data_IF_848971404104
#
_entry.id   IF_848971404104
#
_cell.length_a   1.000
_cell.length_b   1.000
_cell.length_c   1.000
_cell.angle_alpha   90.00
_cell.angle_beta   90.00
_cell.angle_gamma   90.00
#
_symmetry.space_group_name_H-M   'P 1'
#
loop_
_entity.id
_entity.type
_entity.pdbx_description
1 polymer ?
#
# COMPACT_ATOMS: atom_id res chain seq x y z
N UNK A 1 -9.04 12.03 24.02
CA UNK A 1 -8.76 13.38 24.84
C UNK A 1 -7.23 14.02 24.08
N UNK A 2 -6.83 14.49 22.80
CA UNK A 2 -7.61 15.42 22.51
C UNK A 2 -7.46 15.43 20.71
N UNK A 3 -8.33 15.52 20.01
CA UNK A 3 -8.46 15.68 18.91
C UNK A 3 -8.17 17.73 17.92
N UNK A 4 -7.35 17.09 18.11
CA UNK A 4 -6.81 18.65 16.87
C UNK A 4 -6.85 18.45 15.60
N UNK A 5 -8.25 18.60 14.96
CA UNK A 5 -9.09 18.19 13.68
C UNK A 5 -8.60 19.81 13.00
N UNK A 6 -7.65 19.65 11.92
CA UNK A 6 -7.37 20.97 10.69
C UNK A 6 -8.85 20.98 10.21
N UNK A 7 -9.54 22.06 10.01
CA UNK A 7 -10.96 22.58 10.02
C UNK A 7 -10.69 22.99 8.35
N UNK A 8 -10.56 22.23 7.06
CA UNK A 8 -10.52 22.84 6.18
C UNK A 8 -12.36 23.16 5.70
N UNK A 9 -13.02 24.07 5.20
CA UNK A 9 -14.01 24.65 5.08
C UNK A 9 -14.47 24.72 3.53
N UNK A 10 -15.23 23.57 2.80
CA UNK A 10 -15.47 24.16 1.32
C UNK A 10 -16.43 25.01 1.38
N UNK A 11 -16.69 25.41 0.15
CA UNK A 11 -17.56 26.63 -0.19
C UNK A 11 -19.25 26.38 -0.34
N UNK A 12 -19.23 24.98 0.38
CA UNK A 12 -21.19 25.00 0.76
C UNK A 12 -20.89 24.49 1.80
N UNK A 13 -20.59 24.96 2.67
CA UNK A 13 -20.90 25.27 4.42
C UNK A 13 -21.22 23.80 4.38
N UNK A 14 -21.76 22.44 3.89
CA UNK A 14 -21.40 21.62 4.69
C UNK A 14 -20.85 20.47 5.09
N UNK A 15 -20.28 20.03 6.57
CA UNK A 15 -19.46 19.03 7.24
C UNK A 15 -19.29 17.95 6.27
N UNK A 16 -18.54 17.77 5.71
CA UNK A 16 -17.94 16.57 5.68
C UNK A 16 -16.72 16.54 6.64
N UNK A 17 -17.70 14.86 7.51
CA UNK A 17 -17.07 14.00 8.40
C UNK A 17 -16.35 13.44 7.24
N UNK A 18 -14.77 13.56 7.17
CA UNK A 18 -13.91 12.92 6.60
C UNK A 18 -12.76 11.67 7.48
N UNK A 19 -13.81 10.62 7.95
CA UNK A 19 -13.01 9.62 8.71
C UNK A 19 -11.97 8.77 7.91
N UNK A 20 -11.39 9.56 7.64
CA UNK A 20 -9.59 9.08 7.23
C UNK A 20 -8.73 8.41 7.89
N UNK A 21 -8.49 7.34 7.70
CA UNK A 21 -7.37 6.59 8.24
C UNK A 21 -5.87 7.56 8.54
N UNK A 22 -5.63 8.50 9.64
CA UNK A 22 -4.68 9.04 10.33
C UNK A 22 -3.41 8.47 9.86
N UNK A 23 -3.12 7.05 8.70
CA UNK A 23 -1.97 6.46 8.63
C UNK A 23 -1.62 5.74 7.54
N UNK A 24 -0.90 5.68 6.32
CA UNK A 24 -0.28 5.07 5.09
C UNK A 24 -1.19 5.60 3.99
N UNK A 25 -1.22 7.27 3.75
CA UNK A 25 -1.65 7.96 2.53
C UNK A 25 -0.56 8.34 1.83
N UNK A 26 -0.25 7.81 0.47
CA UNK A 26 0.07 7.95 -0.68
C UNK A 26 -0.20 9.83 -1.48
N UNK A 27 0.76 10.23 -0.61
CA UNK A 27 0.41 12.05 -0.95
C UNK A 27 1.14 12.27 -2.93
N UNK A 28 1.92 11.12 -3.15
CA UNK A 28 2.43 11.77 -4.34
C UNK A 28 2.74 10.15 -5.15
N UNK A 29 1.15 10.07 -6.36
CA UNK A 29 1.24 9.04 -6.61
C UNK A 29 2.74 8.31 -7.42
N UNK A 30 2.90 9.19 -8.13
CA UNK A 30 4.34 9.30 -9.03
C UNK A 30 5.58 8.62 -8.24
N UNK A 31 5.75 9.19 -7.02
CA UNK A 31 7.02 8.96 -6.17
C UNK A 31 6.96 7.38 -6.18
N UNK A 32 8.84 7.66 -5.69
CA UNK A 32 9.01 6.02 -5.13
C UNK A 32 8.58 5.45 -3.41
N UNK A 33 8.30 4.73 -3.34
CA UNK A 33 7.70 4.27 -2.33
C UNK A 33 8.16 3.06 -1.94
N UNK A 34 8.34 3.02 -0.03
CA UNK A 34 8.58 1.80 0.54
C UNK A 34 7.54 1.23 1.10
N UNK A 35 6.49 0.04 0.84
CA UNK A 35 5.68 -0.45 1.27
C UNK A 35 6.49 -1.54 1.66
N UNK A 36 5.70 -2.42 2.90
CA UNK A 36 5.69 -3.38 3.69
C UNK A 36 3.84 -4.06 3.70
N UNK A 37 3.72 -5.72 3.33
CA UNK A 37 2.81 -6.41 3.64
C UNK A 37 3.11 -7.20 4.77
N UNK A 38 2.14 -7.41 5.75
CA UNK A 38 2.09 -8.27 6.96
C UNK A 38 0.80 -9.15 6.88
N UNK A 39 1.21 -10.16 7.20
CA UNK A 39 0.31 -11.74 7.62
C UNK A 39 -0.34 -11.32 9.21
N UNK A 40 -1.66 -11.35 9.20
CA UNK A 40 -2.39 -11.42 10.12
C UNK A 40 -1.95 -12.63 11.10
N UNK A 41 -1.86 -12.05 12.49
CA UNK A 41 -1.20 -13.04 13.38
C UNK A 41 -0.34 -13.74 12.99
N UNK A 42 0.99 -12.71 11.98
CA UNK A 42 2.29 -13.44 12.33
C UNK A 42 2.56 -14.70 11.65
N UNK A 43 1.68 -15.30 11.05
CA UNK A 43 1.32 -16.68 10.42
C UNK A 43 2.70 -17.21 9.41
N UNK A 44 3.51 -17.63 9.56
CA UNK A 44 4.39 -17.94 8.46
C UNK A 44 4.00 -18.82 7.29
N UNK A 45 2.90 -17.57 6.36
CA UNK A 45 2.06 -18.23 5.45
C UNK A 45 3.21 -18.75 3.90
N UNK A 46 3.99 -17.30 3.85
CA UNK A 46 5.04 -17.86 2.47
C UNK A 46 6.28 -18.56 2.96
N UNK A 47 6.48 -19.26 3.99
CA UNK A 47 7.25 -20.81 3.87
C UNK A 47 6.75 -21.75 3.07
N UNK A 48 5.63 -21.65 2.10
CA UNK A 48 5.28 -22.47 1.20
C UNK A 48 5.16 -21.97 -0.30
N UNK A 49 6.17 -22.85 -1.20
CA UNK A 49 6.29 -21.79 -2.46
C UNK A 49 5.04 -21.63 -3.21
N UNK A 50 4.00 -22.40 -2.89
CA UNK A 50 2.34 -22.00 -3.80
C UNK A 50 1.82 -20.46 -3.51
N UNK A 51 2.50 -20.53 -2.33
CA UNK A 51 1.62 -18.84 -1.92
C UNK A 51 2.52 -17.61 -2.01
N UNK A 52 4.28 -17.82 -2.11
CA UNK A 52 4.86 -17.08 -2.94
C UNK A 52 4.99 -17.04 -4.62
N UNK A 53 4.42 -18.16 -5.01
CA UNK A 53 4.36 -17.82 -6.38
C UNK A 53 3.28 -17.26 -6.70
N UNK A 54 1.87 -17.38 -6.22
CA UNK A 54 0.94 -16.86 -6.22
C UNK A 54 1.31 -15.36 -6.51
N UNK A 55 2.17 -14.51 -5.17
CA UNK A 55 2.27 -13.16 -5.00
C UNK A 55 3.02 -12.60 -6.32
N UNK A 56 4.40 -13.90 -7.05
CA UNK A 56 4.74 -13.49 -7.92
C UNK A 56 3.91 -13.07 -9.09
N UNK A 57 3.51 -14.18 -9.20
CA UNK A 57 2.52 -13.82 -10.60
C UNK A 57 1.54 -13.01 -10.26
N UNK A 58 0.78 -12.14 -9.27
CA UNK A 58 0.07 -10.84 -8.70
C UNK A 58 0.79 -9.69 -9.34
N UNK A 59 1.90 -9.64 -9.08
CA UNK A 59 3.46 -8.62 -9.04
C UNK A 59 3.16 -8.50 -10.78
N UNK A 60 3.87 -9.58 -11.48
CA UNK A 60 3.92 -9.65 -13.03
C UNK A 60 2.73 -8.67 -13.62
N UNK A 61 1.38 -9.62 -13.26
CA UNK A 61 0.19 -9.10 -13.52
C UNK A 61 0.21 -7.96 -13.73
N UNK A 62 0.43 -7.33 -11.93
CA UNK A 62 0.54 -5.47 -11.88
C UNK A 62 1.67 -5.06 -12.60
N UNK A 63 2.86 -5.42 -13.01
CA UNK A 63 3.80 -4.43 -13.84
C UNK A 63 3.27 -4.53 -15.53
N UNK A 64 2.86 -5.69 -15.77
CA UNK A 64 2.05 -6.01 -17.44
C UNK A 64 0.88 -4.74 -17.86
N UNK A 65 -0.07 -4.91 -16.66
CA UNK A 65 -0.94 -4.44 -16.93
C UNK A 65 -1.86 -3.51 -16.09
N UNK A 66 -0.94 -2.86 -14.60
CA UNK A 66 -1.46 -1.57 -13.91
C UNK A 66 -0.73 -0.97 -13.69
N UNK A 67 0.83 -0.48 -14.34
CA UNK A 67 2.01 -0.06 -14.39
C UNK A 67 2.71 0.18 -13.37
N UNK A 68 2.29 -0.62 -12.54
CA UNK A 68 3.47 -0.95 -11.38
C UNK A 68 5.10 -1.04 -12.00
N UNK A 69 5.43 -0.30 -11.37
CA UNK A 69 7.47 -0.43 -11.27
C UNK A 69 7.67 -1.12 -10.16
N UNK A 70 8.55 -1.56 -10.53
CA UNK A 70 9.43 -2.73 -9.18
C UNK A 70 10.93 -2.57 -8.98
N UNK A 71 10.85 -1.93 -8.40
CA UNK A 71 13.03 -1.50 -8.11
C UNK A 71 13.41 -2.94 -7.60
N UNK A 72 13.10 -3.01 -6.09
CA UNK A 72 13.39 -3.87 -5.46
C UNK A 72 12.18 -4.94 -4.17
N UNK A 73 12.20 -6.03 -4.22
CA UNK A 73 11.33 -6.88 -3.56
C UNK A 73 12.14 -8.02 -2.67
N UNK A 74 11.67 -8.09 -1.30
CA UNK A 74 11.50 -9.61 -0.63
C UNK A 74 10.62 -10.01 0.16
N UNK A 75 10.10 -11.42 0.06
CA UNK A 75 9.56 -12.14 0.25
C UNK A 75 9.88 -13.06 1.77
N UNK A 76 9.58 -12.65 2.79
CA UNK A 76 10.17 -13.26 4.15
C UNK A 76 8.61 -14.28 4.62
N UNK A 77 8.88 -14.52 5.56
CA UNK A 77 8.19 -15.98 5.87
C UNK A 77 6.95 -15.41 6.27
N UNK A 78 6.38 -14.21 7.04
CA UNK A 78 5.21 -13.73 7.11
C UNK A 78 4.90 -11.71 6.66
N UNK A 79 5.77 -11.82 6.30
CA UNK A 79 5.51 -10.28 4.99
C UNK A 79 6.67 -10.29 3.91
N UNK A 80 6.27 -8.98 3.19
CA UNK A 80 6.96 -8.79 1.95
C UNK A 80 6.94 -6.98 2.15
N UNK A 81 8.54 -6.85 1.56
CA UNK A 81 8.90 -5.46 1.25
C UNK A 81 9.05 -5.47 0.41
N UNK A 82 8.46 -4.23 -0.19
CA UNK A 82 8.91 -3.76 -1.47
C UNK A 82 9.32 -2.13 -1.76
N UNK A 83 10.18 -2.33 -2.96
CA UNK A 83 10.08 -0.24 -3.26
C UNK A 83 9.53 -0.49 -4.52
N UNK A 84 8.48 0.45 -4.98
CA UNK A 84 7.89 0.60 -5.75
C UNK A 84 7.60 2.02 -6.64
N UNK A 85 7.40 1.78 -7.41
CA UNK A 85 6.47 3.00 -7.87
C UNK A 85 5.43 3.13 -9.16
N UNK A 86 5.04 3.71 -9.90
CA UNK A 86 3.03 3.51 -10.45
C UNK A 86 3.90 4.55 -11.66
N UNK A 87 3.61 4.59 -12.75
CA UNK A 87 3.64 5.15 -13.90
C UNK A 87 2.73 5.38 -14.72
N UNK A 88 1.00 5.00 -14.05
CA UNK A 88 -0.22 5.35 -14.32
C UNK A 88 -0.68 5.51 -12.52
N UNK A 89 -0.75 6.99 -12.45
CA UNK A 89 -1.14 7.49 -11.22
C UNK A 89 -2.77 7.41 -10.77
#
# INVERSE_FOLDING_TARGET
>A
MQETGLRLVDNKNKPKILNMSTGYQVVEQDSMHYVTFQIIDWIDLFTRKVYRDIIIDSLKFCQQNKGLEIYAFVIMSNHIHLLISSNTG
#
